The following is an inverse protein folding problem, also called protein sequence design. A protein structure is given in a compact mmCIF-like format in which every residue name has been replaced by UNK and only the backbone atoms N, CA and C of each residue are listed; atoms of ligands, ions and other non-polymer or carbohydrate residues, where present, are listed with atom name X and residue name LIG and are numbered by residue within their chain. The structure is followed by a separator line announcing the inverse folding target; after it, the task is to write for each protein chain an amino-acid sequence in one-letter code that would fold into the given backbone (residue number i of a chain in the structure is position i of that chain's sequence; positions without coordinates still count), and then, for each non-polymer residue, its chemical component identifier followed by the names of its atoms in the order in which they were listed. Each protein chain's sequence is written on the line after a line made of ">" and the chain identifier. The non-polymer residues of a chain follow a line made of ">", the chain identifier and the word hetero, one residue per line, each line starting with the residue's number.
data_IF_319096766357
#
_entry.id   IF_319096766357
#
_cell.length_a   1.000
_cell.length_b   1.000
_cell.length_c   1.000
_cell.angle_alpha   90.00
_cell.angle_beta   90.00
_cell.angle_gamma   90.00
#
_symmetry.space_group_name_H-M   'P 1'
#
loop_
_entity.id
_entity.type
_entity.pdbx_description
1 polymer ?
#
# COMPACT_ATOMS: atom_id res chain seq x y z
N UNK A 1 15.19 36.83 -0.13
CA UNK A 1 14.52 35.57 0.21
C UNK A 1 13.02 35.73 -0.45
N UNK A 2 12.52 35.26 -1.42
CA UNK A 2 11.28 35.44 -1.89
C UNK A 2 10.40 35.25 -0.46
N UNK A 3 9.25 35.76 -0.13
CA UNK A 3 8.38 35.38 0.89
C UNK A 3 7.28 34.52 0.51
N UNK A 4 7.56 33.15 0.66
CA UNK A 4 6.85 32.46 0.19
C UNK A 4 5.47 32.33 1.31
N UNK A 5 4.18 32.93 1.21
CA UNK A 5 3.28 32.73 1.70
C UNK A 5 3.01 31.45 2.51
N UNK A 6 2.40 31.26 3.79
CA UNK A 6 2.22 30.33 4.54
C UNK A 6 1.37 29.27 4.13
N UNK A 7 1.08 27.92 4.03
CA UNK A 7 -0.17 27.11 3.57
C UNK A 7 -1.69 27.86 3.94
N UNK A 8 -2.46 27.24 3.28
CA UNK A 8 -3.52 27.23 3.87
C UNK A 8 -4.35 26.53 5.27
N UNK A 9 -4.49 27.27 5.86
CA UNK A 9 -5.47 26.39 7.67
C UNK A 9 -5.87 25.42 6.87
N UNK A 10 -7.05 25.45 6.25
CA UNK A 10 -7.80 24.40 5.67
C UNK A 10 -6.85 22.84 5.15
N UNK A 11 -5.61 23.13 4.82
CA UNK A 11 -4.49 22.21 4.01
C UNK A 11 -3.64 21.83 5.44
N UNK A 12 -3.74 23.12 6.03
CA UNK A 12 -3.03 22.55 7.20
C UNK A 12 -3.28 21.25 8.37
N UNK A 13 -4.80 21.44 8.39
CA UNK A 13 -5.39 20.55 9.43
C UNK A 13 -5.80 19.70 9.02
N UNK A 14 -6.16 19.09 7.29
CA UNK A 14 -6.17 18.02 6.41
C UNK A 14 -4.74 17.71 6.36
N UNK A 15 -3.30 18.00 6.33
CA UNK A 15 -2.58 17.42 6.52
C UNK A 15 -2.04 17.20 8.31
N UNK A 16 -2.46 17.33 8.72
CA UNK A 16 -2.75 16.82 10.27
C UNK A 16 -3.84 15.72 10.30
N UNK A 17 -4.92 15.54 9.68
CA UNK A 17 -5.55 14.73 9.77
C UNK A 17 -5.14 13.07 8.99
N UNK A 18 -4.37 13.36 8.05
CA UNK A 18 -3.61 12.42 6.92
C UNK A 18 -2.77 12.26 8.00
N UNK A 19 -2.14 12.81 8.72
CA UNK A 19 -0.64 11.94 9.42
C UNK A 19 -1.29 11.04 10.83
N UNK A 20 -2.73 11.35 11.09
CA UNK A 20 -3.15 10.67 12.05
C UNK A 20 -3.90 9.24 11.72
N UNK A 21 -4.34 9.64 10.35
CA UNK A 21 -4.33 8.36 9.93
C UNK A 21 -3.39 7.38 9.14
N UNK A 22 -2.38 7.92 8.62
CA UNK A 22 -1.09 7.33 8.41
C UNK A 22 -0.59 6.64 9.83
N UNK A 23 -0.91 6.85 10.93
CA UNK A 23 -0.17 6.49 12.08
C UNK A 23 -1.29 5.56 12.16
N UNK A 24 -2.96 5.32 11.98
CA UNK A 24 -3.89 4.34 12.24
C UNK A 24 -2.94 2.85 11.63
N UNK A 25 -2.61 3.65 10.21
CA UNK A 25 -2.58 2.20 9.40
C UNK A 25 -1.34 1.40 9.83
N UNK A 26 -0.40 2.03 10.40
CA UNK A 26 0.43 0.55 11.34
C UNK A 26 -0.05 -0.16 11.40
N UNK A 27 -0.89 -0.25 12.07
CA UNK A 27 -1.99 -1.19 13.24
C UNK A 27 -3.27 -1.92 12.21
N UNK A 28 -3.51 -1.49 10.96
CA UNK A 28 -4.63 -1.65 10.10
C UNK A 28 -3.97 -3.21 9.13
N UNK A 29 -4.75 -4.06 8.65
CA UNK A 29 -4.73 -4.41 7.15
C UNK A 29 -4.62 -3.89 6.17
N UNK A 30 -3.72 -3.79 5.68
CA UNK A 30 -2.97 -2.50 4.31
C UNK A 30 -3.66 -3.12 2.92
N UNK A 31 -3.57 -4.57 2.91
CA UNK A 31 -3.88 -5.22 1.84
C UNK A 31 -5.09 -6.85 2.09
N UNK A 32 -5.91 -7.44 1.64
CA UNK A 32 -6.14 -8.55 1.67
C UNK A 32 -6.59 -9.39 0.16
N UNK A 33 -6.26 -10.81 0.99
CA UNK A 33 -6.35 -11.68 -0.50
C UNK A 33 -7.41 -12.78 -0.11
N UNK A 34 -8.47 -12.77 -0.67
CA UNK A 34 -9.50 -14.08 -0.13
C UNK A 34 -9.21 -14.90 -1.41
N UNK A 35 -9.61 -15.80 -0.88
CA UNK A 35 -9.20 -17.36 -1.54
C UNK A 35 -10.69 -18.12 -1.37
N UNK A 36 -11.26 -18.15 -2.99
CA UNK A 36 -12.65 -18.98 -2.91
C UNK A 36 -12.06 -20.49 -3.25
N UNK A 37 -12.35 -21.45 -2.54
CA UNK A 37 -11.88 -23.25 -2.73
C UNK A 37 -13.27 -23.75 -2.62
N UNK A 38 -13.45 -25.05 -3.28
CA UNK A 38 -14.17 -25.93 -3.21
C UNK A 38 -14.33 -26.45 -1.69
N UNK A 39 -13.16 -27.19 -1.39
CA UNK A 39 -12.84 -27.19 0.07
C UNK A 39 -13.18 -26.66 1.79
N UNK A 40 -13.10 -24.85 1.30
CA UNK A 40 -13.35 -23.89 1.71
C UNK A 40 -14.45 -23.25 1.88
N UNK A 41 -15.74 -23.60 1.75
CA UNK A 41 -17.25 -22.88 0.96
C UNK A 41 -16.97 -21.66 2.21
N UNK A 42 -16.94 -21.32 3.64
CA UNK A 42 -16.51 -20.27 4.04
C UNK A 42 -15.87 -19.03 3.10
N UNK A 43 -14.47 -19.54 2.60
CA UNK A 43 -13.82 -18.63 1.87
C UNK A 43 -12.36 -18.54 2.69
N UNK A 44 -11.09 -18.48 2.18
CA UNK A 44 -10.15 -18.27 3.21
C UNK A 44 -9.65 -16.69 3.06
N UNK A 45 -8.98 -15.99 3.86
CA UNK A 45 -8.58 -14.49 4.03
C UNK A 45 -7.10 -14.57 4.40
N UNK A 46 -6.07 -14.10 3.81
CA UNK A 46 -5.04 -13.69 3.86
C UNK A 46 -4.72 -12.26 4.19
N UNK A 47 -4.59 -11.54 5.33
CA UNK A 47 -4.59 -10.22 5.91
C UNK A 47 -3.02 -9.67 5.51
N UNK A 48 -2.60 -8.07 4.92
CA UNK A 48 -1.08 -7.98 4.94
C UNK A 48 -1.20 -6.97 5.94
N UNK A 49 -0.56 -6.37 6.62
CA UNK A 49 -0.25 -5.51 7.85
C UNK A 49 1.00 -5.29 7.24
N UNK A 50 1.69 -3.91 7.71
CA UNK A 50 2.57 -3.22 7.28
C UNK A 50 4.15 -4.15 8.22
N UNK A 51 3.73 -4.86 9.07
CA UNK A 51 4.57 -5.83 10.19
C UNK A 51 4.28 -7.05 9.59
N UNK A 52 3.75 -7.69 9.30
CA UNK A 52 2.84 -8.95 9.26
C UNK A 52 1.94 -9.56 8.30
N UNK A 53 1.70 -11.01 8.44
CA UNK A 53 0.97 -11.36 7.76
C UNK A 53 -0.63 -12.16 8.61
N UNK A 54 -1.52 -12.11 8.51
CA UNK A 54 -2.58 -12.49 9.15
C UNK A 54 -3.68 -13.07 8.57
N UNK A 55 -5.02 -13.75 9.41
CA UNK A 55 -5.78 -14.31 8.60
C UNK A 55 -5.61 -16.15 8.94
N UNK A 56 -5.71 -16.99 7.64
CA UNK A 56 -5.68 -18.10 7.59
C UNK A 56 -3.92 -18.50 7.13
N UNK A 57 -3.32 -17.73 7.42
CA UNK A 57 -1.77 -18.49 6.93
C UNK A 57 -1.44 -19.61 6.89
N UNK A 58 -1.70 -20.71 7.95
CA UNK A 58 -1.56 -21.56 8.09
C UNK A 58 -1.98 -22.73 7.03
N UNK A 59 -3.54 -22.24 6.67
CA UNK A 59 -3.97 -23.05 5.52
C UNK A 59 -3.39 -22.72 4.31
N UNK A 60 -3.66 -21.28 4.21
CA UNK A 60 -3.28 -21.10 2.86
C UNK A 60 -1.94 -21.41 2.31
N UNK A 61 -0.52 -21.72 3.67
CA UNK A 61 0.35 -22.11 3.19
C UNK A 61 0.35 -24.04 2.81
N UNK A 62 -0.78 -24.63 3.50
CA UNK A 62 -0.75 -25.95 3.13
C UNK A 62 -1.65 -25.93 2.19
N UNK A 63 -2.23 -24.98 1.53
CA UNK A 63 -2.64 -25.16 -0.02
C UNK A 63 -1.90 -25.01 -0.98
N UNK A 64 -0.54 -23.80 -0.36
CA UNK A 64 0.47 -23.12 -1.34
C UNK A 64 1.11 -24.58 -2.02
N UNK A 65 1.31 -25.32 -0.48
CA UNK A 65 2.49 -26.86 -0.57
C UNK A 65 1.98 -27.65 -2.07
N UNK A 66 0.99 -28.09 -2.26
CA UNK A 66 0.03 -28.65 -3.48
C UNK A 66 0.32 -28.14 -4.79
N UNK A 67 0.30 -26.55 -5.10
CA UNK A 67 0.79 -26.52 -6.54
C UNK A 67 2.32 -25.51 -6.18
N UNK A 68 3.30 -26.09 -5.28
CA UNK A 68 4.52 -25.74 -5.33
C UNK A 68 4.85 -23.93 -5.06
N UNK A 69 3.79 -23.29 -4.65
CA UNK A 69 4.27 -21.92 -4.00
C UNK A 69 5.17 -22.16 -3.09
N UNK A 70 5.86 -21.19 -2.30
CA UNK A 70 6.72 -20.82 -1.39
C UNK A 70 5.74 -21.16 0.08
N UNK A 71 6.02 -21.17 0.88
CA UNK A 71 5.49 -20.86 2.27
C UNK A 71 5.68 -19.26 2.26
N UNK A 72 4.62 -18.86 2.99
CA UNK A 72 4.21 -17.48 3.67
C UNK A 72 4.71 -17.36 4.64
N UNK A 73 6.02 -17.06 5.04
CA UNK A 73 6.78 -16.50 6.41
C UNK A 73 6.94 -15.01 6.79
N UNK A 74 6.94 -14.35 7.72
CA UNK A 74 6.92 -12.91 8.08
C UNK A 74 8.17 -12.62 7.58
N UNK A 75 8.93 -13.42 7.87
CA UNK A 75 11.08 -13.73 7.88
C UNK A 75 11.43 -12.99 7.03
N UNK A 76 10.30 -13.70 5.85
CA UNK A 76 10.47 -13.57 3.72
C UNK A 76 10.56 -12.54 3.54
N UNK A 77 9.66 -11.21 4.15
CA UNK A 77 9.57 -10.09 4.02
C UNK A 77 10.56 -8.83 4.85
N UNK A 78 11.36 -8.54 4.04
CA UNK A 78 12.55 -7.19 5.17
C UNK A 78 11.37 -5.68 4.88
N UNK A 79 10.15 -5.88 4.07
CA UNK A 79 9.55 -4.91 4.03
C UNK A 79 8.89 -5.01 5.56
N UNK A 80 8.53 -6.21 6.34
CA UNK A 80 8.20 -6.44 7.37
C UNK A 80 8.67 -5.35 8.76
N UNK A 81 9.82 -5.47 8.72
CA UNK A 81 10.55 -5.22 9.49
C UNK A 81 11.17 -3.66 8.95
N UNK A 82 10.55 -2.80 7.88
CA UNK A 82 11.32 -1.60 7.17
C UNK A 82 9.75 -0.91 7.19
N UNK A 83 8.75 -1.25 6.50
CA UNK A 83 7.84 -0.26 6.08
C UNK A 83 6.82 0.21 7.53
N UNK A 84 7.03 -0.46 8.59
CA UNK A 84 6.31 0.30 9.45
C UNK A 84 7.33 1.80 10.15
N UNK A 85 8.03 2.04 9.92
CA UNK A 85 9.17 2.76 10.13
C UNK A 85 8.93 3.62 9.26
N UNK A 86 8.81 3.11 7.63
CA UNK A 86 8.89 4.15 6.42
C UNK A 86 7.45 5.23 6.74
N UNK A 87 6.36 4.23 7.13
CA UNK A 87 4.88 4.74 7.91
C UNK A 87 5.16 5.87 8.59
N UNK A 88 5.91 5.60 9.76
CA UNK A 88 6.08 6.19 10.82
C UNK A 88 6.96 7.68 10.45
N UNK A 89 8.12 7.71 9.30
CA UNK A 89 8.82 8.68 8.72
C UNK A 89 7.66 9.87 7.96
N UNK A 90 6.14 9.10 7.25
CA UNK A 90 5.29 9.77 6.51
C UNK A 90 4.62 10.15 7.92
N UNK A 91 4.05 9.90 8.72
CA UNK A 91 3.68 10.67 9.82
C UNK A 91 4.17 11.76 10.36
N UNK A 92 5.38 11.59 10.80
CA UNK A 92 6.05 12.40 11.33
C UNK A 92 6.20 13.62 10.14
N UNK A 93 6.74 13.28 8.50
CA UNK A 93 6.53 14.06 7.53
C UNK A 93 5.54 14.85 7.54
N UNK A 94 3.79 14.67 7.20
CA UNK A 94 2.95 14.80 7.03
C UNK A 94 2.77 16.34 8.12
N UNK A 95 3.29 15.89 9.60
CA UNK A 95 2.98 16.93 10.89
C UNK A 95 3.98 17.96 10.46
N UNK A 96 4.87 17.47 10.47
CA UNK A 96 6.22 18.37 10.09
C UNK A 96 6.18 19.97 8.95
N UNK A 97 5.46 19.04 7.98
CA UNK A 97 5.35 19.79 6.48
C UNK A 97 4.37 20.96 7.39
N UNK A 98 2.44 20.22 8.00
CA UNK A 98 1.79 20.93 8.83
C UNK A 98 2.42 22.26 9.45
N UNK A 99 3.63 21.74 9.97
CA UNK A 99 3.88 23.09 11.47
C UNK A 99 4.76 23.80 10.76
N UNK A 100 6.01 23.56 9.69
CA UNK A 100 6.76 24.83 9.11
C UNK A 100 6.01 25.47 8.47
N UNK A 101 4.80 25.40 7.71
CA UNK A 101 3.70 26.23 7.06
C UNK A 101 4.14 26.85 5.45
N UNK A 102 5.52 25.81 4.92
CA UNK A 102 6.45 25.90 4.01
C UNK A 102 5.43 25.49 3.01
N UNK A 103 5.33 26.14 2.28
CA UNK A 103 4.32 25.27 0.32
C UNK A 103 5.99 24.87 -0.42
N UNK A 104 6.69 24.76 -0.09
CA UNK A 104 7.84 23.95 -0.53
C UNK A 104 7.51 22.68 -0.38
N UNK A 105 7.46 22.38 1.45
CA UNK A 105 7.66 20.86 1.41
C UNK A 105 6.39 19.83 1.43
N UNK A 106 5.19 21.22 1.05
CA UNK A 106 3.99 20.00 0.28
C UNK A 106 4.38 19.92 -0.65
N UNK A 107 5.35 19.97 -1.67
CA UNK A 107 5.67 19.85 -2.99
C UNK A 107 6.60 18.42 -2.54
N UNK A 108 7.18 18.36 -2.10
CA UNK A 108 7.87 17.52 -2.10
C UNK A 108 7.99 16.49 -1.16
N UNK A 109 6.88 16.72 -0.02
CA UNK A 109 6.45 15.61 0.31
C UNK A 109 5.54 14.60 -0.72
N UNK A 110 4.53 15.76 -1.38
CA UNK A 110 3.76 14.98 -2.44
C UNK A 110 4.93 14.11 -3.72
N UNK A 111 5.69 14.47 -3.93
CA UNK A 111 6.60 13.86 -4.90
C UNK A 111 7.56 12.57 -3.70
N UNK A 112 7.69 12.66 -3.02
CA UNK A 112 7.96 11.40 -1.80
C UNK A 112 6.98 10.63 -1.72
N UNK A 113 6.17 11.16 -1.47
CA UNK A 113 4.79 10.03 -0.95
C UNK A 113 4.09 9.13 -2.68
N UNK A 114 4.22 9.91 -3.65
CA UNK A 114 3.91 9.40 -4.78
C UNK A 114 4.86 8.29 -5.23
N UNK A 115 6.32 8.45 -5.16
CA UNK A 115 7.57 8.08 -5.31
C UNK A 115 7.09 6.31 -4.34
N UNK A 116 7.29 6.60 -3.08
CA UNK A 116 6.73 5.46 -2.30
C UNK A 116 5.75 4.66 -2.76
N UNK A 117 4.37 5.13 -3.10
CA UNK A 117 3.45 4.50 -3.53
C UNK A 117 3.70 3.77 -5.36
N UNK A 118 4.46 4.16 -5.73
CA UNK A 118 4.60 3.78 -7.19
C UNK A 118 5.86 2.48 -6.77
N UNK A 119 6.93 2.51 -5.41
CA UNK A 119 7.67 1.53 -5.56
C UNK A 119 7.44 0.48 -4.59
N UNK A 120 6.57 0.79 -3.92
CA UNK A 120 5.48 -0.03 -3.32
C UNK A 120 4.63 -1.49 -3.83
N UNK A 121 4.19 -0.66 -4.32
CA UNK A 121 3.12 -1.51 -5.67
C UNK A 121 3.97 -2.02 -6.43
N UNK A 122 5.32 -1.85 -7.45
CA UNK A 122 6.23 -2.50 -7.83
C UNK A 122 6.78 -4.00 -6.97
N UNK A 123 6.75 -3.20 -5.71
CA UNK A 123 7.51 -4.60 -4.82
C UNK A 123 6.49 -5.49 -4.65
N UNK A 124 5.14 -4.90 -4.30
CA UNK A 124 4.08 -6.15 -4.32
C UNK A 124 3.83 -6.81 -5.42
N UNK A 125 3.63 -6.25 -6.51
CA UNK A 125 3.72 -7.13 -8.06
C UNK A 125 5.52 -8.02 -8.35
N UNK A 126 6.25 -7.92 -7.70
CA UNK A 126 7.22 -8.81 -7.68
C UNK A 126 6.96 -9.82 -7.09
N UNK A 127 6.84 -9.82 -5.97
CA UNK A 127 6.60 -10.94 -4.85
C UNK A 127 5.58 -11.52 -5.37
N UNK A 128 4.28 -11.23 -5.97
CA UNK A 128 2.87 -11.75 -6.39
C UNK A 128 3.71 -13.00 -7.48
N UNK A 129 4.16 -12.16 -8.54
CA UNK A 129 5.01 -12.78 -9.50
C UNK A 129 6.18 -14.35 -8.81
N UNK A 130 6.98 -13.62 -8.13
CA UNK A 130 7.78 -14.87 -7.65
C UNK A 130 7.20 -15.89 -6.96
N UNK A 131 6.21 -15.62 -5.92
CA UNK A 131 5.33 -16.71 -5.50
C UNK A 131 4.42 -17.39 -6.51
N UNK A 132 4.24 -16.85 -7.33
CA UNK A 132 3.40 -17.44 -8.72
C UNK A 132 4.35 -18.11 -10.07
N UNK A 133 5.72 -18.30 -9.75
CA UNK A 133 6.19 -18.48 -10.87
C UNK A 133 7.36 -19.61 -10.13
N UNK A 134 8.15 -19.20 -9.02
CA UNK A 134 9.28 -19.82 -8.78
C UNK A 134 8.35 -21.00 -7.64
N UNK A 135 8.00 -21.90 -8.31
CA UNK A 135 7.19 -23.20 -8.09
C UNK A 135 8.06 -24.14 -8.42
N UNK A 136 8.44 -25.29 -6.84
CA UNK A 136 8.58 -26.42 -6.72
C UNK A 136 8.71 -27.53 -7.97
N UNK A 137 9.46 -27.52 -8.40
CA UNK A 137 9.03 -28.77 -9.40
C UNK A 137 8.58 -30.22 -8.95
N UNK A 138 8.84 -30.21 -7.80
CA UNK A 138 8.23 -31.57 -7.40
C UNK A 138 7.08 -31.61 -6.67
N UNK A 139 6.32 -30.52 -6.64
CA UNK A 139 4.87 -30.34 -5.87
C UNK A 139 4.02 -31.52 -6.77
N UNK A 140 2.94 -31.68 -5.26
CA UNK A 140 2.04 -32.83 -5.59
C UNK A 140 0.97 -32.54 -6.82
N UNK A 141 0.70 -31.46 -7.06
CA UNK A 141 0.18 -30.48 -8.45
C UNK A 141 0.90 -29.48 -9.60
N UNK A 142 1.20 -30.45 -10.91
CA UNK A 142 1.75 -29.55 -11.47
C UNK A 142 1.05 -29.57 -12.84
N UNK A 143 0.95 -28.32 -13.67
CA UNK A 143 -0.12 -28.52 -14.36
C UNK A 143 1.24 -27.12 -15.41
N UNK A 144 1.71 -28.36 -16.52
CA UNK A 144 2.48 -27.96 -17.49
C UNK A 144 1.84 -26.47 -17.92
N UNK A 145 3.31 -25.26 -18.10
CA UNK A 145 3.10 -24.12 -18.72
C UNK A 145 2.50 -23.05 -17.56
N UNK A 146 1.75 -23.45 -16.77
CA UNK A 146 0.59 -22.59 -16.03
C UNK A 146 1.24 -22.40 -14.47
N UNK A 147 1.03 -20.33 -14.38
CA UNK A 147 1.40 -20.23 -13.18
C UNK A 147 0.52 -19.35 -12.14
N UNK A 148 0.59 -19.72 -10.94
CA UNK A 148 -0.59 -19.27 -10.18
C UNK A 148 -0.17 -18.21 -9.41
N UNK A 149 0.01 -16.69 -10.26
CA UNK A 149 0.40 -15.64 -9.64
C UNK A 149 -1.18 -14.84 -9.41
N UNK A 150 -1.35 -14.78 -8.09
CA UNK A 150 -2.40 -13.93 -7.68
C UNK A 150 -2.40 -12.47 -8.31
N UNK A 151 -3.90 -11.89 -8.61
CA UNK A 151 -4.18 -10.66 -9.12
C UNK A 151 -3.44 -9.56 -8.41
N UNK A 152 -2.96 -8.55 -8.77
CA UNK A 152 -2.37 -7.56 -8.01
C UNK A 152 -3.57 -6.82 -7.35
N UNK A 153 -4.65 -6.21 -8.19
CA UNK A 153 -6.18 -5.64 -7.78
C UNK A 153 -7.13 -6.38 -8.60
N UNK A 154 -8.21 -7.15 -8.40
CA UNK A 154 -9.23 -7.68 -8.71
C UNK A 154 -9.30 -9.22 -8.53
N UNK A 155 -10.06 -9.76 -9.31
CA UNK A 155 -10.55 -11.23 -9.32
C UNK A 155 -9.47 -11.93 -9.97
N UNK A 156 -8.98 -13.33 -10.17
CA UNK A 156 -8.41 -14.12 -10.98
C UNK A 156 -8.70 -15.98 -10.49
N UNK A 157 -9.22 -16.29 -11.91
CA UNK A 157 -9.23 -18.29 -11.51
C UNK A 157 -7.74 -18.49 -11.74
N UNK A 158 -7.29 -19.24 -10.37
CA UNK A 158 -6.52 -19.88 -10.07
C UNK A 158 -6.54 -21.55 -10.18
N UNK A 159 -6.77 -22.49 -11.54
CA UNK A 159 -7.26 -23.95 -11.50
C UNK A 159 -8.74 -23.65 -10.85
N UNK A 160 -8.91 -24.62 -9.42
CA UNK A 160 -9.98 -24.62 -9.19
C UNK A 160 -10.57 -23.74 -8.00
N UNK A 161 -9.69 -22.85 -7.25
CA UNK A 161 -9.65 -21.95 -6.73
C UNK A 161 -10.09 -20.64 -7.00
N UNK A 162 -10.48 -19.76 -6.90
CA UNK A 162 -10.96 -18.11 -6.76
C UNK A 162 -9.90 -17.16 -6.33
N UNK A 163 -8.98 -16.18 -6.36
CA UNK A 163 -8.32 -15.38 -5.82
C UNK A 163 -8.77 -14.04 -6.07
N UNK A 164 -9.16 -13.35 -5.24
CA UNK A 164 -9.87 -11.71 -5.07
C UNK A 164 -8.70 -10.63 -4.36
N UNK A 165 -8.19 -9.94 -4.49
CA UNK A 165 -7.25 -9.30 -4.25
C UNK A 165 -7.63 -7.90 -4.43
N UNK A 166 -7.22 -6.87 -3.14
CA UNK A 166 -8.08 -5.50 -2.87
C UNK A 166 -6.93 -4.86 -1.53
N UNK A 167 -6.95 -3.64 -1.79
CA UNK A 167 -6.45 -2.93 -0.52
C UNK A 167 -7.78 -3.17 0.62
N UNK A 168 -7.38 -3.39 2.01
CA UNK A 168 -8.12 -3.18 2.89
C UNK A 168 -8.06 -2.00 3.72
N UNK A 169 -8.75 -1.82 4.86
CA UNK A 169 -8.75 -0.80 5.24
C UNK A 169 -7.90 0.11 5.56
N UNK A 170 -6.85 -0.46 6.09
CA UNK A 170 -5.25 0.74 6.18
C UNK A 170 -4.74 0.84 4.57
N UNK A 171 -5.24 0.42 3.94
CA UNK A 171 -4.64 0.54 2.25
C UNK A 171 -5.92 1.73 1.08
N UNK A 172 -6.98 1.33 1.85
CA UNK A 172 -7.81 2.26 1.88
C UNK A 172 -7.91 4.11 1.94
N UNK A 173 -7.12 3.47 3.48
CA UNK A 173 -6.52 5.51 4.06
C UNK A 173 -5.43 5.87 3.72
N UNK A 174 -4.56 4.47 2.72
CA UNK A 174 -3.39 4.96 2.49
C UNK A 174 -3.68 5.77 1.00
N UNK A 175 -4.24 5.27 -0.14
CA UNK A 175 -5.09 6.01 -1.20
C UNK A 175 -5.47 7.34 -0.68
N UNK A 176 -6.65 7.20 0.01
CA UNK A 176 -7.35 8.73 0.63
C UNK A 176 -6.26 9.05 1.07
N UNK A 177 -5.23 9.39 2.14
CA UNK A 177 -4.19 10.31 2.21
C UNK A 177 -3.42 10.40 1.06
N UNK A 178 -2.80 10.12 0.35
CA UNK A 178 -2.60 10.62 -1.17
C UNK A 178 -3.20 11.69 -2.07
N UNK A 179 -4.54 10.78 -2.18
CA UNK A 179 -5.79 12.07 -3.12
C UNK A 179 -5.92 13.07 -1.89
N UNK A 180 -5.86 13.14 -0.84
CA UNK A 180 -5.78 14.20 -0.03
C UNK A 180 -4.46 15.37 -0.10
N UNK A 181 -3.31 14.77 0.03
CA UNK A 181 -2.18 15.46 -0.39
C UNK A 181 -2.24 16.02 -1.72
N UNK A 182 -2.32 15.50 -3.07
CA UNK A 182 -3.05 15.60 -4.33
C UNK A 182 -3.65 16.93 -4.45
N UNK A 183 -4.67 17.20 -3.61
CA UNK A 183 -5.51 18.15 -3.46
C UNK A 183 -4.70 19.60 -3.01
N UNK A 184 -4.17 18.78 -1.75
CA UNK A 184 -3.40 19.98 -0.89
C UNK A 184 -2.12 20.43 -1.89
N UNK A 185 -2.09 19.92 -2.63
CA UNK A 185 -0.37 20.64 -3.67
C UNK A 185 -1.56 21.19 -4.44
N UNK A 186 -2.44 20.66 -5.73
CA UNK A 186 -3.30 21.71 -6.24
C UNK A 186 -3.84 23.37 -5.68
N UNK A 187 -4.24 22.88 -4.73
CA UNK A 187 -4.47 24.25 -4.02
C UNK A 187 -3.72 25.24 -4.16
N UNK A 188 -2.56 24.67 -3.05
CA UNK A 188 -1.14 26.01 -2.75
C UNK A 188 -0.90 26.02 -4.13
N UNK A 189 -0.89 25.88 -5.32
CA UNK A 189 -0.09 25.89 -6.45
C UNK A 189 -1.25 26.75 -7.64
N UNK A 190 -2.29 26.75 -7.41
CA UNK A 190 -3.79 27.68 -7.57
C UNK A 190 -3.62 29.11 -6.43
N UNK A 191 -3.27 28.74 -5.47
CA UNK A 191 -3.15 30.08 -4.75
C UNK A 191 -1.92 30.58 -4.92
N UNK A 192 -0.47 30.03 -5.44
CA UNK A 192 0.62 30.81 -6.21
C UNK A 192 0.49 31.43 -6.88
N UNK A 193 -0.62 31.01 -8.24
CA UNK A 193 -0.15 31.52 -9.21
C UNK A 193 -1.52 32.74 -9.13
N UNK A 194 -2.55 32.17 -8.67
CA UNK A 194 -3.76 33.58 -7.99
C UNK A 194 -2.98 35.12 -7.73
N UNK A 195 -1.66 34.42 -6.56
CA UNK A 195 -1.00 35.67 -6.07
C UNK A 195 0.05 36.48 -6.89
N UNK A 196 0.60 35.89 -7.99
CA UNK A 196 1.56 36.18 -8.69
C UNK A 196 0.87 36.91 -10.10
N UNK A 197 -0.81 36.79 -10.41
CA UNK A 197 -1.44 37.51 -11.06
C UNK A 197 -1.37 38.60 -10.64
N UNK A 198 -1.92 39.02 -9.55
CA UNK A 198 -2.54 40.23 -8.49
C UNK A 198 -1.49 41.16 -8.03
N UNK A 199 -0.09 40.42 -8.47
CA UNK A 199 1.05 41.38 -8.56
C UNK A 199 1.91 42.13 -9.41
N UNK A 200 1.10 41.95 -10.47
CA UNK A 200 1.29 42.26 -12.46
C UNK A 200 0.29 43.10 -12.58
#
# INVERSE_FOLDING_TARGET
>A
MKNSSPISSTNRLLLILCSIALLAVIFLPIWRIELDAAQYPEGLELQIYSNKLAGQVDIINGLNHYIGMKTLHADDFIEFTVLPYIIGFFVLAFLGVALSRKRKFVYVLFGAFLLFGIVAMVDFYRWLYNYGHDLDPNAPIIVPGMAYQPPLIGFKQLLNFGAFSIPDLGGWMFIAVGVILAYCTWNEFRRAKKRNLSQV
#
